data_IF_722695616398
#
_entry.id   IF_722695616398
#
_cell.length_a   1.000
_cell.length_b   1.000
_cell.length_c   1.000
_cell.angle_alpha   90.00
_cell.angle_beta   90.00
_cell.angle_gamma   90.00
#
_symmetry.space_group_name_H-M   'P 1'
#
loop_
_entity.id
_entity.type
_entity.pdbx_description
1 polymer ?
#
# COMPACT_ATOMS: atom_id res chain seq x y z
N UNK A 1 -0.26 5.30 24.07
CA UNK A 1 -1.22 4.60 24.14
C UNK A 1 -0.56 3.02 25.49
N UNK A 2 -1.57 2.89 26.31
CA UNK A 2 -1.09 1.43 26.90
C UNK A 2 -1.06 0.13 25.58
N UNK A 3 0.24 -0.61 26.28
CA UNK A 3 0.71 -1.74 25.20
C UNK A 3 -0.13 -2.65 25.41
N UNK A 4 -0.74 -2.82 26.78
CA UNK A 4 -1.88 -3.48 27.69
C UNK A 4 -3.47 -3.59 27.61
N UNK A 5 -4.09 -4.22 27.57
CA UNK A 5 -5.75 -3.82 27.98
C UNK A 5 -6.66 -4.98 27.66
N UNK A 6 -7.64 -4.40 27.72
CA UNK A 6 -8.75 -5.71 27.49
C UNK A 6 -9.99 -4.68 26.70
N UNK A 7 -10.73 -5.61 25.84
CA UNK A 7 -12.16 -5.00 25.32
C UNK A 7 -13.38 -6.20 24.99
N UNK A 8 -14.10 -5.41 24.90
CA UNK A 8 -15.54 -6.72 24.48
C UNK A 8 -15.68 -6.00 23.04
N UNK A 9 -15.76 -6.67 21.97
CA UNK A 9 -15.46 -6.40 20.70
C UNK A 9 -16.30 -7.95 19.78
N UNK A 10 -16.62 -7.31 18.65
CA UNK A 10 -17.04 -8.28 17.50
C UNK A 10 -16.52 -8.05 16.74
N UNK A 11 -16.06 -9.99 16.42
CA UNK A 11 -15.33 -10.26 15.81
C UNK A 11 -15.52 -11.26 14.21
N UNK A 12 -15.40 -11.02 12.99
CA UNK A 12 -15.91 -11.74 12.29
C UNK A 12 -15.20 -13.53 12.27
N UNK A 13 -16.39 -14.22 12.26
CA UNK A 13 -16.19 -15.92 12.78
C UNK A 13 -14.98 -16.56 12.32
N UNK A 14 -14.92 -16.17 10.32
CA UNK A 14 -13.34 -16.81 10.10
C UNK A 14 -12.53 -16.02 10.42
N UNK A 15 -11.97 -15.19 10.85
CA UNK A 15 -11.19 -14.29 11.73
C UNK A 15 -11.15 -14.99 13.45
N UNK A 16 -11.70 -15.95 13.91
CA UNK A 16 -12.38 -15.95 15.23
C UNK A 16 -11.47 -17.51 15.84
N UNK A 17 -10.57 -18.04 16.22
CA UNK A 17 -9.81 -19.25 16.39
C UNK A 17 -10.11 -19.30 17.81
N UNK A 18 -11.08 -19.75 18.21
CA UNK A 18 -11.14 -20.28 19.62
C UNK A 18 -12.21 -21.55 19.46
N UNK A 19 -11.42 -22.24 20.52
CA UNK A 19 -11.10 -23.79 20.24
C UNK A 19 -12.98 -24.50 20.90
N UNK A 20 -13.44 -23.39 21.87
CA UNK A 20 -14.50 -23.63 22.40
C UNK A 20 -15.60 -22.98 21.61
N UNK A 21 -16.14 -23.09 20.64
CA UNK A 21 -16.90 -22.64 19.51
C UNK A 21 -18.25 -22.86 19.84
N UNK A 22 -18.50 -24.09 21.12
CA UNK A 22 -19.99 -24.27 21.41
C UNK A 22 -20.94 -23.48 22.04
N UNK A 23 -19.82 -22.22 22.89
CA UNK A 23 -20.26 -21.14 23.49
C UNK A 23 -20.38 -19.85 22.93
N UNK A 24 -20.02 -19.80 21.41
CA UNK A 24 -19.58 -18.56 20.90
C UNK A 24 -21.40 -18.25 20.86
N UNK A 25 -21.18 -16.72 20.80
CA UNK A 25 -22.55 -15.90 20.76
C UNK A 25 -22.43 -15.59 18.93
N UNK A 26 -23.17 -15.93 18.01
CA UNK A 26 -23.11 -15.47 16.78
C UNK A 26 -23.66 -14.95 16.14
N UNK A 27 -24.23 -13.80 15.69
CA UNK A 27 -24.91 -12.59 15.07
C UNK A 27 -25.44 -13.40 13.84
N UNK A 28 -26.78 -12.38 12.93
CA UNK A 28 -27.19 -12.90 11.85
C UNK A 28 -25.96 -12.08 10.69
N UNK A 29 -24.98 -11.28 11.48
CA UNK A 29 -24.15 -10.84 10.14
C UNK A 29 -22.87 -11.54 10.15
N UNK A 30 -22.69 -13.29 10.90
CA UNK A 30 -22.02 -13.77 11.36
C UNK A 30 -20.24 -13.46 11.93
N UNK A 31 -20.92 -12.32 12.88
CA UNK A 31 -19.93 -12.42 14.22
C UNK A 31 -19.99 -12.63 15.71
N UNK A 32 -18.85 -12.83 15.85
CA UNK A 32 -18.94 -13.64 17.24
C UNK A 32 -18.50 -12.39 18.44
N UNK A 33 -19.28 -12.49 19.44
CA UNK A 33 -19.05 -11.96 21.08
C UNK A 33 -17.99 -12.03 21.44
N UNK A 34 -16.59 -11.54 21.52
CA UNK A 34 -15.78 -11.81 22.04
C UNK A 34 -14.74 -10.82 22.97
N UNK A 35 -14.76 -11.12 24.45
CA UNK A 35 -13.66 -10.75 24.96
C UNK A 35 -12.48 -10.66 25.10
N UNK A 36 -11.40 -9.89 24.51
CA UNK A 36 -10.19 -9.60 24.02
C UNK A 36 -9.07 -9.14 25.29
N UNK A 37 -7.93 -9.69 25.54
CA UNK A 37 -6.78 -9.10 26.52
C UNK A 37 -5.73 -9.29 25.44
N UNK A 38 -5.02 -8.27 25.59
CA UNK A 38 -3.64 -7.77 25.62
C UNK A 38 -2.42 -7.25 26.22
N UNK A 39 -1.11 -7.90 26.13
CA UNK A 39 -0.06 -7.68 26.32
C UNK A 39 0.81 -7.48 25.96
N UNK A 40 1.80 -6.82 25.66
CA UNK A 40 3.25 -5.90 25.30
C UNK A 40 2.57 -5.56 23.95
N UNK A 41 1.49 -6.03 22.85
CA UNK A 41 0.97 -5.44 22.27
C UNK A 41 0.59 -7.07 21.07
N UNK A 42 0.32 -7.86 22.17
CA UNK A 42 0.34 -9.49 21.88
C UNK A 42 -1.57 -9.75 22.74
N UNK A 43 -1.88 -10.32 21.42
CA UNK A 43 -3.23 -10.85 22.11
C UNK A 43 -2.62 -12.07 22.92
N UNK A 44 -3.49 -11.97 24.90
CA UNK A 44 -3.02 -12.84 25.62
C UNK A 44 -4.23 -13.53 25.93
N UNK A 45 -5.34 -13.09 25.59
CA UNK A 45 -6.58 -14.02 25.76
C UNK A 45 -7.93 -13.56 24.68
N UNK A 46 -8.32 -15.04 24.61
CA UNK A 46 -9.57 -14.35 23.77
C UNK A 46 -10.44 -15.48 24.69
N UNK A 47 -11.73 -15.19 24.46
CA UNK A 47 -12.95 -15.59 25.42
C UNK A 47 -13.94 -15.48 24.81
N UNK A 48 -15.23 -16.56 24.73
CA UNK A 48 -16.04 -16.34 24.62
C UNK A 48 -17.18 -14.93 25.54
N UNK A 49 -17.65 -14.27 24.85
CA UNK A 49 -18.62 -13.15 26.01
C UNK A 49 -19.64 -13.99 26.03
N UNK A 50 -19.72 -14.44 26.91
CA UNK A 50 -21.62 -15.23 27.61
C UNK A 50 -22.57 -14.18 27.63
N UNK A 51 -22.39 -12.91 28.23
CA UNK A 51 -23.12 -11.64 28.51
C UNK A 51 -24.23 -11.39 26.94
N UNK A 52 -25.39 -11.74 27.65
CA UNK A 52 -26.52 -11.57 26.26
C UNK A 52 -27.27 -10.64 26.18
N UNK A 53 -26.79 -9.51 27.31
CA UNK A 53 -27.68 -8.36 27.46
C UNK A 53 -27.07 -7.73 27.11
N UNK A 54 -25.62 -7.21 26.96
CA UNK A 54 -25.07 -6.19 26.18
C UNK A 54 -24.56 -6.61 24.86
N UNK A 55 -24.75 -6.50 23.66
CA UNK A 55 -23.73 -6.58 22.20
C UNK A 55 -22.79 -5.38 22.07
N UNK A 56 -21.58 -5.87 22.32
CA UNK A 56 -20.83 -5.05 21.90
C UNK A 56 -20.85 -3.98 20.81
N UNK A 57 -20.33 -2.72 20.28
CA UNK A 57 -20.54 -1.95 19.29
C UNK A 57 -19.71 -1.73 18.49
N UNK A 58 -18.07 -2.13 19.38
CA UNK A 58 -16.76 -2.15 18.27
C UNK A 58 -16.22 -3.32 16.98
N UNK A 59 -16.62 -3.72 16.10
CA UNK A 59 -15.81 -4.44 15.20
C UNK A 59 -13.96 -4.53 15.43
N UNK A 60 -13.73 -5.46 15.73
CA UNK A 60 -12.21 -5.89 15.50
C UNK A 60 -12.20 -6.25 14.63
N UNK A 61 -10.78 -5.91 13.85
CA UNK A 61 -10.21 -6.68 12.18
C UNK A 61 -9.01 -6.17 12.39
N UNK A 62 -8.10 -7.50 11.50
CA UNK A 62 -7.07 -6.87 11.33
C UNK A 62 -6.19 -5.88 11.02
N UNK A 63 -5.48 -5.54 10.68
CA UNK A 63 -4.66 -3.75 9.76
C UNK A 63 -4.55 -4.13 8.92
N UNK A 64 -5.49 -3.18 7.78
CA UNK A 64 -5.69 -3.54 6.55
C UNK A 64 -4.16 -3.78 5.83
N UNK A 65 -4.04 -4.40 4.54
CA UNK A 65 -3.15 -3.84 3.07
C UNK A 65 -3.48 -3.88 2.38
N UNK A 66 -2.64 -2.62 1.68
CA UNK A 66 -3.13 -1.61 0.47
C UNK A 66 -1.84 -2.51 -0.79
N UNK A 67 -2.05 -3.36 -1.42
CA UNK A 67 -1.28 -3.92 -2.26
C UNK A 67 -0.98 -3.25 -3.53
N UNK A 68 -1.84 -2.34 -4.21
CA UNK A 68 -1.59 -1.35 -5.83
C UNK A 68 -2.16 -0.29 -5.13
N UNK A 69 -1.37 0.94 -5.14
CA UNK A 69 -1.87 2.59 -4.76
C UNK A 69 -0.98 3.71 -5.52
N UNK A 70 -1.77 4.45 -5.79
CA UNK A 70 -0.94 5.55 -6.31
C UNK A 70 -0.59 7.00 -5.62
N UNK A 71 -0.34 6.89 -4.50
CA UNK A 71 0.19 8.15 -4.10
C UNK A 71 0.84 9.53 -4.83
N UNK A 72 1.62 9.45 -5.59
CA UNK A 72 1.83 10.21 -6.32
C UNK A 72 0.81 11.07 -7.22
N UNK A 73 -0.71 10.22 -7.46
CA UNK A 73 -1.94 10.94 -8.11
C UNK A 73 -2.91 11.13 -7.11
N UNK A 74 -2.88 10.78 -5.83
CA UNK A 74 -3.52 11.60 -4.90
C UNK A 74 -3.87 13.09 -4.95
N UNK A 75 -5.01 13.46 -4.80
CA UNK A 75 -5.82 14.19 -4.34
C UNK A 75 -5.95 15.34 -5.57
N UNK A 76 -5.86 14.61 -6.23
CA UNK A 76 -6.20 15.51 -7.90
C UNK A 76 -7.49 15.96 -8.40
N UNK A 77 -8.59 14.96 -7.85
CA UNK A 77 -9.66 14.96 -8.53
C UNK A 77 -10.30 16.60 -8.71
N UNK A 78 -9.82 17.39 -7.67
CA UNK A 78 -10.66 18.83 -7.61
C UNK A 78 -10.04 19.82 -8.65
N UNK A 79 -9.02 19.53 -9.17
CA UNK A 79 -8.22 20.33 -10.39
C UNK A 79 -8.13 19.11 -11.73
N UNK A 80 -8.52 18.32 -11.79
CA UNK A 80 -8.05 16.78 -12.77
C UNK A 80 -9.55 16.19 -12.68
N UNK A 81 -11.09 16.66 -12.66
CA UNK A 81 -11.48 15.28 -12.40
C UNK A 81 -11.58 14.59 -13.72
N UNK A 82 -11.87 13.27 -13.55
CA UNK A 82 -12.02 12.71 -14.80
C UNK A 82 -13.64 12.35 -15.06
N UNK A 83 -13.95 13.14 -15.61
CA UNK A 83 -15.56 13.13 -15.90
C UNK A 83 -16.20 12.34 -16.71
N UNK A 84 -15.10 11.78 -17.68
CA UNK A 84 -15.52 10.74 -18.79
C UNK A 84 -15.74 9.41 -17.96
N UNK A 85 -15.54 9.48 -16.92
CA UNK A 85 -16.04 8.02 -15.62
C UNK A 85 -15.45 6.56 -16.61
N UNK A 86 -14.38 6.62 -17.71
CA UNK A 86 -13.99 5.50 -18.09
C UNK A 86 -12.32 5.51 -18.52
N UNK A 87 -11.58 4.54 -18.37
CA UNK A 87 -9.92 4.23 -18.49
C UNK A 87 -9.30 5.43 -19.30
N UNK A 88 -10.43 5.72 -20.39
CA UNK A 88 -9.45 6.63 -21.50
C UNK A 88 -9.22 8.48 -21.04
N UNK A 89 -10.28 8.33 -20.56
CA UNK A 89 -10.76 9.55 -19.51
C UNK A 89 -9.72 9.95 -18.63
N UNK A 90 -9.26 8.94 -17.65
CA UNK A 90 -8.32 8.71 -16.66
C UNK A 90 -7.30 9.24 -16.84
N UNK A 91 -6.79 8.57 -18.22
CA UNK A 91 -5.26 8.59 -18.47
C UNK A 91 -5.32 10.01 -19.03
N UNK A 92 -5.98 10.26 -19.64
CA UNK A 92 -6.16 11.57 -20.50
C UNK A 92 -5.77 12.81 -18.98
N UNK A 93 -6.69 13.01 -18.21
CA UNK A 93 -6.30 13.79 -17.24
C UNK A 93 -4.98 13.34 -16.14
N UNK A 94 -4.50 12.62 -15.96
CA UNK A 94 -3.40 11.95 -15.70
C UNK A 94 -2.17 12.58 -16.62
N UNK A 95 -2.12 12.77 -17.47
CA UNK A 95 -1.25 12.95 -18.61
C UNK A 95 -1.45 14.55 -18.71
N UNK A 96 -2.42 15.40 -18.34
CA UNK A 96 -2.50 16.71 -18.01
C UNK A 96 -1.80 16.85 -16.69
N UNK A 97 -2.36 17.01 -15.53
CA UNK A 97 -1.92 16.95 -14.37
C UNK A 97 -0.33 16.24 -14.41
N UNK A 98 0.45 15.58 -15.17
CA UNK A 98 1.77 15.31 -15.25
C UNK A 98 2.28 16.12 -16.04
N UNK A 99 2.04 17.41 -16.89
CA UNK A 99 2.48 18.60 -17.09
C UNK A 99 2.78 19.74 -16.31
N UNK A 100 2.14 19.38 -14.92
CA UNK A 100 2.27 20.30 -13.58
C UNK A 100 2.47 19.87 -12.10
N UNK A 101 2.85 18.47 -12.35
CA UNK A 101 3.47 17.92 -11.61
C UNK A 101 4.91 18.50 -11.08
N UNK A 102 5.58 18.28 -9.58
CA UNK A 102 6.55 19.12 -9.63
C UNK A 102 6.82 17.62 -7.96
N UNK A 103 7.83 17.53 -7.85
CA UNK A 103 8.63 16.85 -6.86
C UNK A 103 8.13 17.15 -5.64
N UNK A 104 7.75 18.65 -5.07
CA UNK A 104 6.87 19.15 -3.61
C UNK A 104 5.73 18.55 -3.60
N UNK A 105 4.72 18.74 -5.19
CA UNK A 105 3.33 18.54 -5.31
C UNK A 105 3.56 16.96 -4.42
N UNK A 106 4.38 16.22 -5.60
CA UNK A 106 4.32 14.28 -5.00
C UNK A 106 4.42 14.27 -3.85
N UNK A 107 5.62 14.35 -3.26
CA UNK A 107 5.51 14.61 -1.65
C UNK A 107 4.69 14.78 -1.05
N UNK A 108 4.02 15.94 -0.94
CA UNK A 108 2.94 16.50 -0.26
C UNK A 108 1.99 15.09 0.34
N UNK A 109 1.52 15.02 -1.55
CA UNK A 109 0.21 13.68 -1.90
C UNK A 109 0.61 12.32 -0.73
N UNK A 110 1.82 12.22 -1.26
CA UNK A 110 2.38 10.85 -0.61
C UNK A 110 2.68 10.94 0.91
N UNK A 111 2.83 11.98 1.62
CA UNK A 111 3.10 11.78 3.26
C UNK A 111 1.28 12.25 3.34
N UNK A 112 0.88 12.88 2.59
CA UNK A 112 -0.88 13.08 3.02
C UNK A 112 -1.54 11.47 3.22
N UNK A 113 -0.95 10.73 2.11
CA UNK A 113 -1.50 9.65 1.46
C UNK A 113 -1.52 8.68 2.83
N UNK A 114 -0.19 8.35 3.35
CA UNK A 114 1.00 7.78 4.50
C UNK A 114 -0.07 8.38 5.38
N UNK A 115 -0.19 9.32 6.49
CA UNK A 115 -1.07 9.76 7.62
C UNK A 115 -2.09 9.38 7.13
N UNK A 116 -3.33 9.31 6.12
CA UNK A 116 -4.36 9.26 6.37
C UNK A 116 -4.09 7.48 6.11
N UNK A 117 -3.94 7.09 5.54
CA UNK A 117 -3.44 5.42 5.71
C UNK A 117 -3.55 4.66 6.87
N UNK A 118 -2.37 5.57 8.25
CA UNK A 118 -2.34 5.65 8.88
C UNK A 118 -3.41 5.60 10.17
N UNK A 119 -3.59 6.63 10.05
CA UNK A 119 -5.38 6.48 10.39
C UNK A 119 -6.47 5.88 10.00
N UNK A 120 -6.45 5.39 9.11
CA UNK A 120 -7.50 4.28 9.10
C UNK A 120 -7.30 2.68 9.27
N UNK A 121 -6.00 2.52 9.90
CA UNK A 121 -5.44 1.31 9.97
C UNK A 121 -4.79 0.06 9.53
N UNK A 122 -3.85 1.08 8.21
CA UNK A 122 -2.79 0.41 7.41
C UNK A 122 -1.96 0.11 7.81
N UNK A 123 -1.41 -1.26 7.52
CA UNK A 123 0.28 -1.76 8.58
C UNK A 123 0.96 -1.73 7.51
N UNK A 124 0.41 -2.14 6.03
CA UNK A 124 1.04 -2.44 5.22
C UNK A 124 0.35 -1.49 3.69
N UNK A 125 1.12 -1.12 2.82
CA UNK A 125 0.89 -0.39 1.37
C UNK A 125 2.05 -0.22 0.30
N UNK A 126 1.73 -1.24 -0.92
CA UNK A 126 2.54 -1.12 -1.90
C UNK A 126 2.20 -0.04 -2.53
N UNK A 127 2.95 1.16 -3.17
CA UNK A 127 2.36 2.31 -3.65
C UNK A 127 3.47 2.19 -5.55
N UNK A 128 2.53 2.12 -6.58
CA UNK A 128 3.12 2.54 -7.32
C UNK A 128 3.98 3.90 -8.36
N UNK A 129 4.78 4.73 -7.97
CA UNK A 129 5.39 5.69 -8.18
C UNK A 129 5.59 6.23 -10.06
N UNK A 130 4.73 6.91 -10.61
CA UNK A 130 5.01 7.45 -12.05
C UNK A 130 6.34 7.54 -12.05
N UNK A 131 7.58 6.92 -12.96
CA UNK A 131 8.77 7.32 -13.17
C UNK A 131 9.12 7.10 -14.43
N UNK A 132 8.55 8.18 -15.23
CA UNK A 132 8.81 8.63 -16.73
C UNK A 132 9.15 9.77 -17.05
N UNK A 133 9.42 10.38 -17.32
CA UNK A 133 9.37 11.88 -18.36
C UNK A 133 10.43 12.57 -17.45
N UNK A 134 11.55 12.29 -16.50
CA UNK A 134 12.36 13.20 -16.46
C UNK A 134 12.29 12.99 -14.91
N UNK A 135 11.44 12.76 -14.21
CA UNK A 135 11.52 12.41 -12.92
C UNK A 135 12.57 12.16 -11.91
N UNK A 136 13.62 13.32 -11.44
CA UNK A 136 14.55 13.20 -11.42
C UNK A 136 15.01 11.64 -10.02
N UNK A 137 16.01 11.13 -9.91
CA UNK A 137 16.57 10.53 -9.09
C UNK A 137 16.69 11.29 -7.59
N UNK A 138 16.71 12.61 -7.27
CA UNK A 138 16.56 13.30 -6.64
C UNK A 138 14.92 13.25 -5.79
N UNK A 139 13.83 13.01 -6.47
CA UNK A 139 12.88 12.56 -6.04
C UNK A 139 12.71 11.36 -5.01
N UNK A 140 13.58 10.47 -6.27
CA UNK A 140 13.36 8.88 -5.26
C UNK A 140 13.91 8.88 -4.20
N UNK A 141 15.12 9.69 -4.24
CA UNK A 141 16.01 9.78 -2.66
C UNK A 141 15.18 10.49 -1.58
N UNK A 142 13.66 11.21 -2.19
CA UNK A 142 13.18 12.05 -0.61
C UNK A 142 12.09 10.96 -0.48
N UNK A 143 11.66 9.95 -1.58
CA UNK A 143 10.76 9.03 -1.18
C UNK A 143 11.15 8.38 -0.10
N UNK A 144 12.19 7.55 -0.57
CA UNK A 144 12.93 6.62 0.42
C UNK A 144 13.11 7.09 1.53
N UNK A 145 13.72 8.63 1.54
CA UNK A 145 13.90 8.97 3.56
C UNK A 145 12.51 8.89 3.69
N UNK A 146 11.05 9.40 3.02
CA UNK A 146 9.73 9.21 3.44
C UNK A 146 9.67 7.39 4.04
N UNK A 147 9.64 6.75 3.32
CA UNK A 147 9.47 5.58 3.11
C UNK A 147 10.66 4.95 5.21
N UNK A 148 11.61 5.17 5.15
CA UNK A 148 12.28 5.75 6.76
C UNK A 148 12.01 6.38 7.79
N UNK A 149 10.98 7.48 7.32
CA UNK A 149 10.25 8.16 8.50
C UNK A 149 9.17 7.95 8.84
N UNK A 150 8.24 6.75 8.48
CA UNK A 150 6.79 5.77 9.01
C UNK A 150 6.99 4.37 8.66
N UNK A 151 8.64 4.02 8.85
CA UNK A 151 8.56 2.49 8.90
C UNK A 151 8.39 1.64 10.70
N UNK A 152 8.08 2.98 11.38
CA UNK A 152 8.08 2.20 12.75
C UNK A 152 6.03 2.01 12.91
N UNK A 153 5.92 2.95 11.64
CA UNK A 153 4.12 2.57 11.91
C UNK A 153 3.67 1.96 10.68
N UNK A 154 4.29 2.03 9.63
CA UNK A 154 3.70 1.56 8.23
C UNK A 154 4.89 0.55 7.67
N UNK A 155 4.73 -0.47 7.28
CA UNK A 155 5.58 -1.26 5.82
C UNK A 155 4.81 -0.45 5.01
N UNK A 156 6.05 0.39 4.37
CA UNK A 156 6.06 0.91 2.83
C UNK A 156 6.70 -0.13 2.04
N UNK A 157 6.23 -0.16 0.34
CA UNK A 157 6.94 -0.46 -0.55
C UNK A 157 6.77 0.69 -1.16
N UNK A 158 7.32 0.99 -2.12
CA UNK A 158 7.28 2.10 -3.24
C UNK A 158 7.63 0.90 -4.53
N UNK A 159 7.24 1.71 -5.45
CA UNK A 159 7.27 0.43 -6.88
C UNK A 159 7.66 2.04 -7.66
N UNK A 160 8.68 1.77 -8.44
CA UNK A 160 9.29 2.77 -9.61
C UNK A 160 8.47 2.14 -10.73
N UNK A 161 7.18 2.51 -11.31
CA UNK A 161 6.49 2.26 -12.77
C UNK A 161 6.66 3.09 -13.35
N UNK A 162 7.86 2.56 -14.61
CA UNK A 162 7.93 3.16 -15.84
C UNK A 162 7.62 2.18 -17.09
N UNK A 163 7.44 2.36 -18.47
CA UNK A 163 7.38 1.88 -19.29
C UNK A 163 8.70 1.09 -19.08
N UNK A 164 8.12 0.05 -19.87
CA UNK A 164 9.45 -1.52 -19.61
C UNK A 164 10.27 -1.14 -20.34
N UNK A 165 10.78 -0.06 -21.65
CA UNK A 165 11.61 -0.04 -22.39
C UNK A 165 12.92 1.45 -21.48
N UNK A 166 12.26 2.20 -20.53
CA UNK A 166 12.74 2.80 -19.24
C UNK A 166 14.22 2.03 -18.88
N UNK A 167 14.01 0.56 -18.51
CA UNK A 167 14.90 0.07 -17.66
C UNK A 167 16.15 -0.36 -18.82
N UNK A 168 15.96 0.10 -20.40
CA UNK A 168 17.11 -0.33 -20.91
C UNK A 168 18.26 1.17 -21.38
N UNK A 169 17.92 1.77 -20.08
CA UNK A 169 18.20 3.24 -20.35
C UNK A 169 19.45 3.69 -19.48
N UNK A 170 20.62 4.71 -19.53
CA UNK A 170 21.36 4.85 -18.53
C UNK A 170 20.87 5.42 -17.27
N UNK A 171 19.40 6.19 -17.34
CA UNK A 171 18.90 6.88 -16.24
C UNK A 171 18.01 5.32 -15.27
N UNK A 172 17.31 4.88 -16.35
CA UNK A 172 17.03 3.47 -15.70
C UNK A 172 17.35 2.63 -15.17
N UNK A 173 18.79 2.30 -15.35
CA UNK A 173 20.00 1.17 -15.02
C UNK A 173 20.30 2.42 -13.10
N UNK A 174 20.88 3.45 -13.66
CA UNK A 174 21.62 4.57 -12.44
C UNK A 174 20.19 4.03 -11.35
N UNK A 175 19.08 4.63 -11.55
CA UNK A 175 17.89 4.62 -10.67
C UNK A 175 17.63 2.71 -10.09
N UNK A 176 17.87 1.89 -11.30
CA UNK A 176 17.74 0.27 -10.69
C UNK A 176 18.97 0.15 -9.24
N UNK A 177 20.01 0.80 -9.47
CA UNK A 177 21.16 0.90 -8.41
C UNK A 177 20.60 1.55 -7.31
N UNK A 178 20.23 2.47 -7.35
CA UNK A 178 19.41 3.34 -5.41
C UNK A 178 18.39 2.29 -5.33
N UNK A 179 17.16 1.79 -5.85
CA UNK A 179 16.60 0.91 -5.86
C UNK A 179 17.06 -0.42 -4.84
N UNK A 180 17.72 -1.05 -5.55
CA UNK A 180 18.27 -1.94 -4.92
C UNK A 180 19.02 -1.93 -3.43
N UNK A 181 19.62 -0.93 -3.58
CA UNK A 181 20.68 -0.68 -2.57
C UNK A 181 19.69 0.17 -1.06
N UNK A 182 17.76 0.36 -1.32
CA UNK A 182 17.70 1.00 -0.72
C UNK A 182 15.97 -0.12 -0.38
N UNK A 183 15.92 -1.02 -0.44
CA UNK A 183 14.82 -1.84 -0.74
C UNK A 183 13.55 -1.62 -1.59
N UNK A 184 13.52 -0.90 -2.43
CA UNK A 184 12.71 -0.72 -3.87
C UNK A 184 12.60 -1.95 -4.68
N UNK A 185 11.25 -1.08 -5.51
CA UNK A 185 10.79 -2.32 -6.22
C UNK A 185 10.64 -1.59 -7.92
N UNK A 186 10.88 -2.47 -8.75
CA UNK A 186 10.98 -1.72 -10.36
C UNK A 186 9.65 -2.60 -10.39
N UNK A 187 9.16 -1.64 -11.31
CA UNK A 187 8.15 -1.78 -12.13
C UNK A 187 8.05 -1.41 -13.64
N UNK A 188 6.67 -2.40 -14.11
CA UNK A 188 6.88 -2.20 -15.80
C UNK A 188 5.49 -2.00 -16.11
N UNK A 189 4.52 -0.89 -17.01
CA UNK A 189 3.72 -1.02 -17.44
C UNK A 189 3.97 -1.05 -19.46
N UNK A 190 3.26 -2.33 -19.92
CA UNK A 190 3.10 -2.50 -21.33
C UNK A 190 1.68 -2.02 -21.95
N UNK A 191 1.93 -1.27 -23.31
CA UNK A 191 1.24 -0.65 -23.66
C UNK A 191 1.00 -1.67 -25.20
N UNK A 192 -0.04 -1.31 -25.30
CA UNK A 192 -0.29 -1.75 -27.08
C UNK A 192 0.59 -1.16 -28.17
N UNK A 193 1.38 -1.45 -29.28
CA UNK A 193 1.11 -3.04 -30.01
C UNK A 193 2.04 -3.82 -28.48
N UNK A 194 1.53 -5.03 -28.20
CA UNK A 194 2.42 -5.97 -27.28
C UNK A 194 3.76 -6.34 -28.11
N UNK A 195 4.69 -5.91 -28.04
CA UNK A 195 5.96 -6.74 -29.13
C UNK A 195 6.30 -7.51 -27.84
N UNK A 196 6.61 -9.08 -28.24
CA UNK A 196 7.15 -10.03 -27.70
C UNK A 196 8.33 -9.97 -27.39
N UNK A 197 9.28 -9.30 -28.00
CA UNK A 197 10.73 -8.96 -27.88
C UNK A 197 11.21 -8.06 -26.88
N UNK A 198 10.49 -7.00 -26.69
CA UNK A 198 10.11 -6.08 -25.74
C UNK A 198 10.20 -6.48 -24.62
N UNK A 199 8.90 -7.97 -24.58
CA UNK A 199 8.75 -8.37 -23.00
C UNK A 199 9.26 -9.84 -22.68
N UNK A 200 10.29 -9.98 -23.37
CA UNK A 200 11.34 -11.32 -23.10
C UNK A 200 12.54 -10.26 -22.62
N UNK A 201 13.50 -9.49 -23.10
CA UNK A 201 14.10 -8.72 -22.94
C UNK A 201 13.95 -7.98 -21.25
N UNK A 202 12.09 -7.48 -21.13
CA UNK A 202 12.59 -6.85 -19.82
C UNK A 202 12.57 -7.55 -18.64
N UNK A 203 11.83 -9.16 -19.07
CA UNK A 203 12.09 -9.96 -17.79
C UNK A 203 13.71 -10.21 -17.92
N UNK A 204 14.28 -10.40 -18.87
CA UNK A 204 15.49 -10.46 -18.33
C UNK A 204 16.61 -9.61 -18.07
N UNK A 205 16.26 -8.52 -18.03
CA UNK A 205 17.09 -7.33 -17.66
C UNK A 205 16.43 -7.29 -16.32
N UNK A 206 14.67 -7.15 -15.38
CA UNK A 206 14.63 -6.92 -14.34
C UNK A 206 15.27 -8.49 -13.41
N UNK A 207 15.74 -9.37 -14.08
CA UNK A 207 16.27 -10.29 -13.56
C UNK A 207 17.87 -10.06 -13.19
N UNK A 208 18.53 -9.61 -14.08
CA UNK A 208 20.06 -9.21 -14.37
C UNK A 208 20.12 -8.07 -13.54
N UNK A 209 18.96 -7.22 -13.41
CA UNK A 209 19.18 -5.98 -12.09
C UNK A 209 19.51 -5.90 -10.62
N UNK A 210 18.26 -7.17 -10.82
CA UNK A 210 18.08 -7.64 -9.71
C UNK A 210 19.30 -8.55 -8.48
N UNK A 211 20.03 -9.64 -9.84
CA UNK A 211 20.91 -10.93 -9.08
C UNK A 211 21.91 -9.86 -9.21
N UNK A 212 22.32 -8.61 -10.21
CA UNK A 212 23.81 -7.83 -9.80
C UNK A 212 23.88 -6.71 -8.93
N UNK A 213 22.88 -7.05 -8.14
CA UNK A 213 22.74 -5.80 -6.95
C UNK A 213 22.78 -6.14 -5.70
N UNK A 214 23.12 -7.37 -5.28
CA UNK A 214 23.32 -8.09 -4.33
C UNK A 214 24.82 -7.87 -3.78
#
# INVERSE_FOLDING_TARGET
MSNSGTAEVLIPRSLCLIEDIDNLIIDVEDLCSIFISWEDGFVSELKPLNNKITKPKNILLPRFVETHSHFDKSFTWADFPNLESNYGGALSVNLEEHKTRTTDKVLERVEKSLKLAIRNGYRAIRSHIDTYNGQSIDIWIKLLKLQKKFSSELTLQFVALAPVEFWDTTDGEDLAKIFSSNGGILGGFIVPPFNKKIQANFYQRCFFLRVNTN
#
